data_IF_536306071945
#
_entry.id   IF_536306071945
#
_cell.length_a   1.000
_cell.length_b   1.000
_cell.length_c   1.000
_cell.angle_alpha   90.00
_cell.angle_beta   90.00
_cell.angle_gamma   90.00
#
_symmetry.space_group_name_H-M   'P 1'
#
loop_
_entity.id
_entity.type
_entity.pdbx_description
1 polymer ?
#
# COMPACT_ATOMS: atom_id res chain seq x y z
N UNK A 1 -8.99 22.15 -18.96
CA UNK A 1 -7.39 22.42 -18.31
C UNK A 1 -7.09 21.27 -19.68
N UNK A 2 -6.22 21.06 -20.79
CA UNK A 2 -5.69 20.12 -21.81
C UNK A 2 -4.81 19.35 -20.87
N UNK A 3 -4.81 18.10 -21.36
CA UNK A 3 -3.61 16.50 -20.44
C UNK A 3 -2.03 17.86 -20.44
N UNK A 4 -1.35 17.33 -19.92
CA UNK A 4 0.04 17.49 -20.32
C UNK A 4 0.87 16.71 -21.47
N UNK A 5 1.65 17.52 -21.94
CA UNK A 5 2.52 16.23 -23.02
C UNK A 5 2.93 15.14 -22.51
N UNK A 6 2.89 14.29 -23.45
CA UNK A 6 3.63 12.43 -22.76
C UNK A 6 4.79 13.03 -22.39
N UNK A 7 5.43 12.52 -21.49
CA UNK A 7 6.95 12.92 -20.94
C UNK A 7 7.18 13.78 -19.87
N UNK A 8 6.09 14.69 -20.17
CA UNK A 8 5.97 15.92 -18.79
C UNK A 8 5.58 15.15 -17.72
N UNK A 9 6.72 15.23 -16.51
CA UNK A 9 5.83 14.90 -15.18
C UNK A 9 5.11 15.47 -14.62
N UNK A 10 3.97 14.64 -14.14
CA UNK A 10 2.71 15.61 -13.27
C UNK A 10 3.15 16.45 -12.34
N UNK A 11 2.18 16.72 -11.69
CA UNK A 11 2.22 18.00 -10.59
C UNK A 11 3.28 16.70 -9.30
N UNK A 12 4.19 17.23 -8.64
CA UNK A 12 4.73 16.88 -7.46
C UNK A 12 3.87 15.97 -6.44
N UNK A 13 4.14 14.44 -6.52
CA UNK A 13 3.23 13.77 -5.76
C UNK A 13 2.67 12.71 -6.88
N UNK A 14 2.26 12.85 -8.07
CA UNK A 14 1.50 12.19 -9.11
C UNK A 14 2.10 11.09 -9.57
N UNK A 15 3.77 10.78 -9.16
CA UNK A 15 4.50 10.35 -9.76
C UNK A 15 5.41 10.09 -8.83
N UNK A 16 5.80 9.37 -7.84
CA UNK A 16 7.24 9.18 -6.94
C UNK A 16 7.27 7.89 -6.97
N UNK A 17 8.47 7.43 -6.11
CA UNK A 17 9.09 6.40 -5.45
C UNK A 17 9.60 6.79 -3.94
N UNK A 18 8.40 6.10 -2.74
CA UNK A 18 9.09 6.23 -1.75
C UNK A 18 9.64 5.36 -0.88
N UNK A 19 10.85 5.12 -0.36
CA UNK A 19 11.75 4.13 0.38
C UNK A 19 11.37 4.52 2.05
N UNK A 20 10.89 3.83 3.05
CA UNK A 20 10.24 3.93 4.14
C UNK A 20 11.27 2.32 5.05
N UNK A 21 12.44 2.91 5.80
CA UNK A 21 13.23 2.09 6.58
C UNK A 21 12.18 2.14 8.12
N UNK A 22 11.63 1.54 8.98
CA UNK A 22 11.17 0.87 10.02
C UNK A 22 12.54 0.55 11.49
N UNK A 23 11.64 0.55 12.16
CA UNK A 23 12.78 1.01 13.73
C UNK A 23 13.35 -0.83 14.20
N UNK A 24 12.70 -1.79 13.23
CA UNK A 24 13.39 -3.20 13.30
C UNK A 24 14.52 -3.36 12.29
N UNK A 25 14.52 -2.74 11.04
CA UNK A 25 15.35 -2.52 10.14
C UNK A 25 14.89 -2.84 8.60
N UNK A 26 13.47 -3.18 8.97
CA UNK A 26 12.38 -3.80 7.73
C UNK A 26 12.83 -2.66 6.77
N UNK A 27 12.61 -2.57 5.56
CA UNK A 27 12.22 -1.30 4.55
C UNK A 27 11.26 -1.89 3.52
N UNK A 28 10.53 -0.88 3.56
CA UNK A 28 9.62 -0.75 2.57
C UNK A 28 9.53 0.02 1.23
N UNK A 29 9.63 -0.12 0.14
CA UNK A 29 9.18 0.67 -1.53
C UNK A 29 8.06 0.54 -2.06
N UNK A 30 7.42 2.13 -2.29
CA UNK A 30 6.40 2.28 -2.75
C UNK A 30 6.70 3.04 -4.34
N UNK A 31 6.04 2.63 -5.09
CA UNK A 31 6.11 3.80 -6.60
C UNK A 31 4.67 3.60 -6.78
N UNK A 32 4.51 4.49 -6.88
CA UNK A 32 3.32 5.66 -7.19
C UNK A 32 3.25 6.13 -8.53
N UNK A 33 2.47 6.10 -9.03
CA UNK A 33 1.74 6.50 -10.37
C UNK A 33 0.71 6.48 -10.61
N UNK A 34 0.48 7.72 -11.78
CA UNK A 34 -1.17 8.35 -12.02
C UNK A 34 -0.65 7.96 -13.84
N UNK A 35 0.39 7.81 -14.28
CA UNK A 35 0.91 7.84 -15.64
C UNK A 35 0.43 6.44 -16.50
N UNK A 36 0.33 5.33 -15.69
CA UNK A 36 -0.60 4.00 -16.58
C UNK A 36 -1.48 3.81 -17.11
N UNK A 37 -1.34 3.00 -18.49
CA UNK A 37 -2.71 2.77 -19.20
C UNK A 37 -3.69 2.14 -18.56
N UNK A 38 -5.02 2.19 -18.41
CA UNK A 38 -5.78 1.29 -17.84
C UNK A 38 -6.25 -0.08 -18.88
N UNK A 39 -5.94 -0.90 -18.25
CA UNK A 39 -5.87 -1.76 -19.19
C UNK A 39 -6.28 -2.70 -18.03
N UNK A 40 -7.18 -3.85 -18.87
CA UNK A 40 -8.02 -5.25 -18.10
C UNK A 40 -7.19 -6.09 -17.38
N UNK A 41 -5.84 -6.32 -18.23
CA UNK A 41 -4.82 -7.61 -17.71
C UNK A 41 -3.89 -7.00 -17.70
N UNK A 42 -3.34 -5.47 -17.16
CA UNK A 42 -2.57 -5.10 -16.61
C UNK A 42 -2.67 -4.64 -15.23
N UNK A 43 -2.42 -5.43 -14.39
CA UNK A 43 -2.41 -5.25 -12.81
C UNK A 43 -2.24 -3.84 -12.13
N UNK A 44 -3.08 -2.88 -11.47
CA UNK A 44 -2.63 -1.55 -11.26
C UNK A 44 -2.09 -1.64 -9.96
N UNK A 45 -2.28 -2.54 -8.98
CA UNK A 45 -1.71 -2.83 -7.84
C UNK A 45 -0.82 -4.39 -7.53
N UNK A 46 0.80 -4.50 -7.07
CA UNK A 46 1.43 -5.48 -6.60
C UNK A 46 2.11 -5.13 -5.54
N UNK A 47 1.69 -6.06 -4.38
CA UNK A 47 2.40 -6.24 -2.89
C UNK A 47 3.75 -7.17 -3.44
N UNK A 48 5.03 -7.43 -2.95
CA UNK A 48 5.76 -8.14 -2.75
C UNK A 48 6.38 -8.14 -1.18
N UNK A 49 6.34 -9.01 -0.61
CA UNK A 49 7.41 -9.34 1.33
C UNK A 49 8.31 -10.21 0.83
N UNK A 50 8.90 -9.89 1.40
CA UNK A 50 10.11 -11.03 1.28
C UNK A 50 10.61 -10.94 2.60
N UNK A 51 11.00 -12.54 3.68
CA UNK A 51 11.41 -12.06 5.45
C UNK A 51 12.13 -13.92 4.95
N UNK A 52 12.89 -14.07 6.00
CA UNK A 52 13.37 -15.67 6.03
C UNK A 52 13.55 -16.71 5.03
N UNK A 53 14.32 -15.80 3.91
CA UNK A 53 14.23 -17.06 2.42
C UNK A 53 12.51 -17.11 2.06
N UNK A 54 11.93 -16.38 2.61
CA UNK A 54 10.52 -16.19 1.85
C UNK A 54 10.17 -15.13 1.46
N UNK A 55 9.19 -15.51 -0.14
CA UNK A 55 8.25 -14.23 -0.47
C UNK A 55 6.97 -14.70 -0.96
N UNK A 56 6.36 -13.62 -0.60
CA UNK A 56 4.67 -13.55 -0.45
C UNK A 56 4.55 -12.41 -1.80
N UNK A 57 3.66 -12.69 -2.52
CA UNK A 57 3.33 -11.64 -3.71
C UNK A 57 1.67 -11.74 -3.98
N UNK A 58 1.25 -9.92 -4.19
CA UNK A 58 -0.64 -10.01 -4.58
C UNK A 58 -0.39 -9.71 -5.83
N UNK A 59 -0.93 -9.97 -6.75
CA UNK A 59 -1.31 -9.12 -7.91
C UNK A 59 -2.33 -8.75 -8.16
N UNK A 60 -2.56 -7.47 -8.18
CA UNK A 60 -4.17 -6.93 -8.52
C UNK A 60 -4.84 -7.21 -7.81
N UNK A 61 -4.69 -7.73 -6.35
CA UNK A 61 -5.73 -8.52 -5.76
C UNK A 61 -7.25 -9.74 -6.43
N UNK A 62 -6.04 -10.32 -7.26
CA UNK A 62 -6.84 -11.61 -8.14
C UNK A 62 -5.81 -12.46 -8.00
N UNK A 63 -4.59 -12.51 -7.99
CA UNK A 63 -3.72 -13.71 -7.83
C UNK A 63 -3.09 -13.61 -6.52
N UNK A 64 -2.47 -14.24 -5.87
CA UNK A 64 -1.07 -14.92 -5.18
C UNK A 64 -0.24 -15.75 -4.71
N UNK A 65 0.75 -15.41 -4.66
CA UNK A 65 1.78 -16.60 -5.05
C UNK A 65 2.84 -16.73 -4.10
N UNK A 66 3.64 -17.80 -3.76
CA UNK A 66 4.44 -17.10 -2.67
C UNK A 66 5.77 -18.29 -3.05
N UNK A 67 6.88 -18.55 -2.62
CA UNK A 67 7.65 -19.31 -2.32
C UNK A 67 8.65 -19.23 -1.16
N UNK A 68 8.79 -20.29 -0.79
CA UNK A 68 9.35 -20.89 0.86
C UNK A 68 7.56 -20.71 1.81
N UNK A 69 6.54 -20.28 1.16
CA UNK A 69 5.39 -19.81 2.62
C UNK A 69 4.31 -20.59 1.40
N UNK A 70 3.17 -20.78 2.07
CA UNK A 70 2.08 -21.08 1.31
C UNK A 70 1.46 -19.76 0.88
N UNK A 71 1.16 -19.35 -0.28
CA UNK A 71 0.36 -18.59 -0.79
C UNK A 71 -1.25 -18.89 -1.20
N UNK A 72 -2.76 -18.00 -0.08
CA UNK A 72 -3.95 -18.54 -0.35
C UNK A 72 -4.35 -18.38 -1.35
N UNK A 73 -5.01 -19.13 -2.26
CA UNK A 73 -5.61 -19.35 -3.28
C UNK A 73 -6.04 -18.05 -3.26
N UNK A 74 -6.08 -16.98 -4.40
CA UNK A 74 -6.85 -15.93 -4.90
C UNK A 74 -7.18 -16.27 -5.77
N UNK A 75 -8.36 -16.48 -6.52
CA UNK A 75 -8.99 -16.89 -8.10
C UNK A 75 -10.15 -16.70 -8.16
N UNK A 76 -10.71 -15.59 -9.12
CA UNK A 76 -11.78 -15.37 -9.66
C UNK A 76 -11.89 -13.81 -9.73
N UNK A 77 -12.51 -12.96 -9.01
CA UNK A 77 -13.02 -11.79 -8.97
C UNK A 77 -11.97 -10.94 -7.80
N UNK A 78 -11.20 -9.72 -8.24
CA UNK A 78 -10.66 -8.75 -7.40
C UNK A 78 -11.38 -8.19 -6.09
N UNK A 79 -10.77 -8.75 -5.43
CA UNK A 79 -11.51 -8.74 -3.53
C UNK A 79 -10.39 -7.55 -3.18
N UNK A 80 -11.02 -6.49 -3.02
CA UNK A 80 -10.19 -5.86 -1.74
C UNK A 80 -10.33 -5.70 -0.34
N UNK A 81 -10.67 -6.90 0.03
CA UNK A 81 -11.37 -7.31 1.42
C UNK A 81 -11.90 -6.26 2.30
N UNK A 82 -13.08 -5.40 1.21
CA UNK A 82 -13.88 -4.56 1.85
C UNK A 82 -15.45 -5.46 2.68
N UNK A 83 -15.29 -6.33 2.51
CA UNK A 83 -16.75 -7.40 3.12
C UNK A 83 -15.87 -8.09 4.08
N UNK A 84 -14.76 -8.50 3.93
CA UNK A 84 -14.23 -8.66 5.08
C UNK A 84 -13.89 -7.67 6.12
N UNK A 85 -13.64 -6.37 6.00
CA UNK A 85 -13.51 -5.24 6.59
C UNK A 85 -14.82 -5.07 7.35
N UNK A 86 -15.84 -4.80 6.99
CA UNK A 86 -16.96 -4.84 7.14
C UNK A 86 -17.82 -6.01 8.13
N UNK A 87 -17.31 -7.32 7.55
CA UNK A 87 -17.40 -8.10 8.51
C UNK A 87 -16.72 -8.34 9.99
N UNK A 88 -15.31 -8.08 10.06
CA UNK A 88 -14.65 -7.34 11.15
C UNK A 88 -15.29 -6.44 12.03
N UNK A 89 -15.87 -5.36 11.35
CA UNK A 89 -16.60 -4.04 12.03
C UNK A 89 -17.39 -4.52 12.49
N UNK A 90 -18.46 -5.42 12.04
CA UNK A 90 -19.68 -6.31 12.70
C UNK A 90 -19.29 -6.81 13.74
N UNK A 91 -18.63 -7.84 13.94
CA UNK A 91 -18.02 -8.71 15.12
C UNK A 91 -17.49 -7.64 16.05
N UNK A 92 -16.50 -6.82 16.22
CA UNK A 92 -16.35 -5.64 16.80
C UNK A 92 -17.37 -5.34 17.62
N UNK A 93 -18.09 -4.59 16.75
CA UNK A 93 -19.49 -3.98 17.53
C UNK A 93 -20.78 -4.65 17.97
N UNK A 94 -20.49 -5.95 17.91
CA UNK A 94 -21.33 -7.24 18.78
C UNK A 94 -20.29 -7.85 19.75
N UNK A 95 -18.92 -7.18 19.78
CA UNK A 95 -18.39 -7.98 21.17
C UNK A 95 -17.54 -9.35 20.89
N UNK A 96 -18.02 -9.29 19.62
CA UNK A 96 -17.70 -10.79 18.97
C UNK A 96 -15.97 -11.21 18.37
N UNK A 97 -15.31 -10.06 18.74
CA UNK A 97 -14.02 -9.46 17.45
C UNK A 97 -13.27 -8.62 18.05
N UNK A 98 -11.86 -8.62 17.66
CA UNK A 98 -10.82 -7.41 18.40
C UNK A 98 -11.06 -6.36 17.66
N UNK A 99 -10.65 -5.05 17.94
CA UNK A 99 -10.78 -3.95 17.51
C UNK A 99 -9.74 -4.16 15.83
N UNK A 100 -10.73 -4.35 14.25
CA UNK A 100 -10.61 -4.46 13.42
C UNK A 100 -9.14 -3.59 12.87
N UNK A 101 -8.96 -2.26 13.19
CA UNK A 101 -7.72 -1.51 13.51
C UNK A 101 -7.65 -0.35 14.42
N UNK A 102 -6.50 -0.51 14.67
CA UNK A 102 -6.13 0.54 16.05
C UNK A 102 -5.90 2.06 15.39
N UNK A 103 -6.38 2.71 16.54
CA UNK A 103 -6.45 4.06 16.08
C UNK A 103 -5.09 4.41 15.72
N UNK A 104 -4.05 4.15 16.09
CA UNK A 104 -2.48 4.52 16.23
C UNK A 104 -1.83 3.81 14.71
N UNK A 105 -2.34 2.98 14.35
CA UNK A 105 -1.96 2.42 13.10
C UNK A 105 -2.59 3.31 12.05
N UNK A 106 -3.77 4.35 12.10
CA UNK A 106 -4.43 5.33 10.99
C UNK A 106 -3.64 6.40 11.02
N UNK A 107 -2.84 6.97 12.59
CA UNK A 107 -2.25 7.88 13.08
C UNK A 107 -0.79 7.91 11.90
N UNK A 108 -0.57 6.67 12.83
CA UNK A 108 1.26 6.28 11.59
C UNK A 108 0.97 6.29 10.45
N UNK A 109 0.15 5.98 10.22
CA UNK A 109 -0.61 5.73 8.08
C UNK A 109 -0.49 7.55 7.38
N UNK A 110 -1.08 8.06 8.51
CA UNK A 110 -1.44 9.29 7.77
C UNK A 110 -0.02 10.17 8.26
N UNK A 111 0.72 10.08 9.33
CA UNK A 111 1.81 10.65 9.47
C UNK A 111 3.12 10.59 8.34
N UNK A 112 3.21 8.94 7.67
CA UNK A 112 4.06 8.96 6.54
C UNK A 112 3.68 9.62 5.81
N UNK A 113 2.01 9.41 5.29
CA UNK A 113 1.54 10.05 3.85
C UNK A 113 2.18 12.12 4.06
N UNK A 114 2.23 12.51 4.88
CA UNK A 114 1.99 13.69 4.96
C UNK A 114 3.98 13.69 4.70
N UNK A 115 4.71 12.80 5.84
CA UNK A 115 6.21 13.04 5.46
C UNK A 115 6.56 13.17 3.83
N UNK A 116 6.21 11.84 3.39
CA UNK A 116 6.08 11.56 2.03
C UNK A 116 5.73 12.58 1.07
N UNK A 117 4.51 13.23 1.21
CA UNK A 117 4.35 14.55 0.50
C UNK A 117 4.74 15.75 0.56
N UNK A 118 5.82 16.49 1.70
CA UNK A 118 6.87 16.70 1.93
C UNK A 118 7.74 17.07 1.04
N UNK A 119 8.28 15.61 1.24
CA UNK A 119 9.26 15.42 0.72
C UNK A 119 9.09 15.35 -0.88
N UNK A 120 8.17 14.97 -1.24
CA UNK A 120 7.81 15.30 -3.06
C UNK A 120 7.51 16.07 -3.09
N UNK A 121 7.50 17.24 -2.59
CA UNK A 121 7.22 19.58 -2.79
C UNK A 121 8.36 19.31 -2.37
N UNK A 122 9.88 18.91 -2.23
CA UNK A 122 10.70 19.82 -2.02
C UNK A 122 11.05 20.09 -0.20
N UNK A 123 9.97 19.87 0.79
CA UNK A 123 9.89 20.08 1.50
C UNK A 123 10.68 19.46 2.30
N UNK A 124 11.68 20.48 3.54
CA UNK A 124 12.66 19.29 4.44
C UNK A 124 11.30 18.31 5.10
N UNK A 125 10.87 17.09 4.62
CA UNK A 125 10.11 16.00 5.63
C UNK A 125 10.37 16.38 7.32
N UNK A 126 9.71 16.46 8.26
CA UNK A 126 10.12 16.70 9.79
C UNK A 126 9.82 14.88 9.72
N UNK A 127 11.30 15.48 10.95
CA UNK A 127 11.95 14.38 11.60
C UNK A 127 10.11 13.82 12.12
N UNK A 128 9.87 12.15 11.46
CA UNK A 128 8.94 11.69 11.86
C UNK A 128 9.76 10.65 12.79
N UNK A 129 9.83 10.66 14.12
CA UNK A 129 10.85 9.71 15.16
C UNK A 129 9.66 8.64 15.32
N UNK A 130 9.94 7.31 14.64
CA UNK A 130 8.98 6.01 14.76
C UNK A 130 9.37 5.67 15.91
N UNK A 131 8.77 5.68 16.81
CA UNK A 131 8.48 5.13 18.48
C UNK A 131 7.29 4.31 18.72
#
# INVERSE_FOLDING_TARGET
>A
MAAPPPGVGGPPGDNFVATLRYADGSVATLTYTVSGRKRKDLGKERCEAHWDGKTFVIDDYIRSFGSGCSAGAAGGRRSKGHWEELAALADYLAGRGPVPLPIEATLRATEQSFAVDAACRGAVAPEVSAS
#
